data_IF_121387231639
#
_entry.id   IF_121387231639
#
_cell.length_a   1.000
_cell.length_b   1.000
_cell.length_c   1.000
_cell.angle_alpha   90.00
_cell.angle_beta   90.00
_cell.angle_gamma   90.00
#
_symmetry.space_group_name_H-M   'P 1'
#
loop_
_entity.id
_entity.type
_entity.pdbx_description
1 polymer ?
#
# COMPACT_ATOMS: atom_id res chain seq x y z
N UNK A 1 32.47 1.42 21.47
CA UNK A 1 31.57 2.44 20.17
C UNK A 1 30.90 1.15 19.38
N UNK A 2 29.28 1.59 18.74
CA UNK A 2 28.43 0.88 18.08
C UNK A 2 28.67 0.30 17.05
N UNK A 3 30.49 0.41 16.52
CA UNK A 3 30.83 -0.44 15.49
C UNK A 3 31.37 -1.54 16.19
N UNK A 4 31.94 -1.82 17.51
CA UNK A 4 32.46 -2.90 18.67
C UNK A 4 31.80 -4.13 18.49
N UNK A 5 30.33 -3.61 19.17
CA UNK A 5 29.50 -4.65 19.38
C UNK A 5 28.81 -5.03 18.13
N UNK A 6 29.26 -4.82 16.48
CA UNK A 6 28.36 -5.17 16.05
C UNK A 6 29.43 -5.19 14.43
N UNK A 7 30.14 -6.45 14.82
CA UNK A 7 32.06 -6.88 13.64
C UNK A 7 31.01 -6.87 12.24
N UNK A 8 29.98 -7.34 11.96
CA UNK A 8 29.32 -7.55 10.86
C UNK A 8 28.63 -7.01 10.00
N UNK A 9 28.72 -5.36 10.28
CA UNK A 9 27.77 -4.60 9.96
C UNK A 9 28.44 -3.32 9.82
N UNK A 10 28.36 -2.91 8.33
CA UNK A 10 28.88 -1.60 7.95
C UNK A 10 27.49 -0.66 8.50
N UNK A 11 28.45 0.53 9.51
CA UNK A 11 27.66 1.74 9.69
C UNK A 11 28.34 2.40 10.00
N UNK A 12 27.43 3.13 8.31
CA UNK A 12 27.52 4.45 7.57
C UNK A 12 27.40 5.37 8.39
N UNK A 13 28.32 6.31 9.25
CA UNK A 13 27.97 7.15 10.16
C UNK A 13 27.60 9.06 8.91
N UNK A 14 26.88 9.37 10.07
CA UNK A 14 26.57 11.25 9.37
C UNK A 14 27.35 11.58 9.09
N UNK A 15 27.74 12.39 8.01
CA UNK A 15 28.28 13.16 7.55
C UNK A 15 29.11 12.69 6.11
N UNK A 16 29.39 11.02 5.85
CA UNK A 16 30.03 10.24 4.81
C UNK A 16 29.28 10.52 3.68
N UNK A 17 28.75 11.43 3.36
CA UNK A 17 27.71 11.35 2.31
C UNK A 17 28.10 11.35 1.03
N UNK A 18 29.57 12.23 0.57
CA UNK A 18 30.56 12.23 -0.64
C UNK A 18 31.14 11.20 -0.95
N UNK A 19 31.04 10.29 0.11
CA UNK A 19 32.28 8.53 -0.14
C UNK A 19 31.13 7.48 -0.24
N UNK A 20 29.98 7.64 0.00
CA UNK A 20 28.72 6.65 -0.50
C UNK A 20 28.86 6.53 -1.72
N UNK A 21 28.38 5.18 -1.94
CA UNK A 21 28.44 4.48 -3.25
C UNK A 21 27.07 4.80 -3.98
N UNK A 22 26.41 5.13 -5.25
CA UNK A 22 24.93 5.49 -5.72
C UNK A 22 24.09 4.55 -5.05
N UNK A 23 24.51 3.46 -4.50
CA UNK A 23 23.46 2.47 -4.35
C UNK A 23 22.86 2.99 -3.03
N UNK A 24 23.86 3.14 -2.02
CA UNK A 24 23.74 3.81 -0.87
C UNK A 24 23.24 5.33 -0.68
N UNK A 25 23.53 5.76 -1.41
CA UNK A 25 22.86 7.21 -1.94
C UNK A 25 21.12 6.90 -2.41
N UNK A 26 20.84 6.22 -2.98
CA UNK A 26 19.68 5.91 -3.11
C UNK A 26 19.24 5.52 -2.55
N UNK A 27 19.60 4.59 -1.29
CA UNK A 27 18.79 3.75 0.00
C UNK A 27 18.42 4.64 1.12
N UNK A 28 19.73 6.12 0.77
CA UNK A 28 19.52 7.15 2.39
C UNK A 28 18.32 7.96 1.47
N UNK A 29 18.34 8.46 0.15
CA UNK A 29 17.03 9.04 -0.20
C UNK A 29 15.96 8.66 -0.10
N UNK A 30 15.42 7.25 -0.06
CA UNK A 30 14.56 6.54 0.07
C UNK A 30 13.87 6.52 1.63
N UNK A 31 15.00 6.16 2.42
CA UNK A 31 14.56 6.31 4.01
C UNK A 31 14.37 7.88 4.45
N UNK A 32 14.97 9.13 3.61
CA UNK A 32 14.50 10.36 4.74
C UNK A 32 13.42 10.98 3.61
N UNK A 33 12.57 10.20 2.95
CA UNK A 33 11.29 10.32 2.35
C UNK A 33 10.01 9.39 3.63
N UNK A 34 10.79 8.56 4.44
CA UNK A 34 9.92 7.88 5.38
C UNK A 34 10.46 8.33 6.83
N UNK A 35 11.54 9.23 7.03
CA UNK A 35 11.71 9.61 8.29
C UNK A 35 10.78 10.67 9.08
N UNK A 36 10.49 11.32 7.94
CA UNK A 36 8.98 12.00 8.77
C UNK A 36 7.95 11.88 8.77
N UNK A 37 7.40 10.40 8.36
CA UNK A 37 6.57 9.83 8.60
C UNK A 37 6.35 9.33 10.15
N UNK A 38 7.86 8.28 9.95
CA UNK A 38 8.13 7.62 11.06
C UNK A 38 7.75 8.75 12.86
N UNK A 39 8.04 10.07 12.52
CA UNK A 39 8.59 11.24 13.34
C UNK A 39 7.25 11.55 13.74
N UNK A 40 6.34 12.01 12.79
CA UNK A 40 4.51 12.01 12.62
C UNK A 40 4.30 11.14 13.76
N UNK A 41 4.55 9.89 13.17
CA UNK A 41 3.80 8.62 14.12
C UNK A 41 4.12 8.92 15.25
N UNK A 42 5.30 8.57 15.27
CA UNK A 42 5.69 9.04 17.41
C UNK A 42 5.62 9.91 17.98
N UNK A 43 5.13 11.39 17.51
CA UNK A 43 4.72 12.55 18.34
C UNK A 43 3.26 12.55 17.81
N UNK A 44 2.74 12.35 16.53
CA UNK A 44 1.39 12.45 16.55
C UNK A 44 0.48 11.25 17.33
N UNK A 45 0.75 10.24 17.50
CA UNK A 45 0.80 8.84 17.85
C UNK A 45 0.62 8.37 19.62
N UNK A 46 1.17 9.24 19.84
CA UNK A 46 2.23 8.96 21.19
C UNK A 46 2.63 7.72 21.47
N UNK A 47 3.30 7.19 20.70
CA UNK A 47 4.67 6.30 20.58
C UNK A 47 5.50 6.20 21.57
N UNK A 48 5.52 7.58 22.43
CA UNK A 48 6.76 7.99 23.11
C UNK A 48 6.00 7.28 24.66
N UNK A 49 4.85 7.18 24.36
CA UNK A 49 4.05 6.74 26.41
C UNK A 49 3.19 5.23 25.59
N UNK A 50 3.50 4.59 26.06
CA UNK A 50 2.85 2.99 26.16
C UNK A 50 2.25 2.95 27.22
N UNK A 51 0.79 2.50 27.75
CA UNK A 51 0.03 2.68 28.95
C UNK A 51 0.11 0.84 29.27
N UNK A 52 0.11 0.09 27.89
CA UNK A 52 -0.07 -0.93 28.32
C UNK A 52 1.21 -1.42 28.97
N UNK A 53 0.92 -2.36 30.05
CA UNK A 53 2.03 -3.60 30.41
C UNK A 53 3.02 -4.38 29.88
N UNK A 54 4.39 -4.32 30.07
CA UNK A 54 4.77 -5.65 29.25
C UNK A 54 5.13 -5.66 28.24
N UNK A 55 6.42 -5.97 27.46
CA UNK A 55 6.74 -5.96 25.89
C UNK A 55 5.82 -6.16 25.04
N UNK A 56 4.42 -7.33 24.88
CA UNK A 56 3.47 -7.46 24.43
C UNK A 56 2.63 -6.42 24.50
N UNK A 57 2.63 -5.68 25.13
CA UNK A 57 1.69 -4.28 25.43
C UNK A 57 2.31 -3.20 23.92
N UNK A 58 3.52 -3.13 24.14
CA UNK A 58 4.65 -2.20 23.51
C UNK A 58 4.19 -2.59 22.28
N UNK A 59 4.71 -3.88 21.46
CA UNK A 59 4.10 -4.10 20.41
C UNK A 59 2.79 -3.98 19.84
N UNK A 60 1.81 -4.06 20.44
CA UNK A 60 0.50 -4.30 20.60
C UNK A 60 0.13 -2.20 20.29
N UNK A 61 0.52 -1.63 20.99
CA UNK A 61 0.55 -0.48 20.88
C UNK A 61 1.43 0.15 19.53
N UNK A 62 2.61 -0.22 19.30
CA UNK A 62 3.42 0.36 18.26
C UNK A 62 2.37 0.09 16.90
N UNK A 63 1.79 -1.11 16.66
CA UNK A 63 1.02 -1.95 15.99
C UNK A 63 -0.45 -0.67 15.05
N UNK A 64 -1.34 -0.52 16.75
CA UNK A 64 -2.02 0.10 16.61
C UNK A 64 -1.79 1.77 16.06
N UNK A 65 -0.83 2.05 16.51
CA UNK A 65 -0.88 3.50 16.49
C UNK A 65 -0.36 3.35 14.87
N UNK A 66 0.60 2.62 13.94
CA UNK A 66 0.85 2.54 13.06
C UNK A 66 -0.50 2.41 12.17
N UNK A 67 -1.49 1.40 12.59
CA UNK A 67 -3.19 1.27 11.79
C UNK A 67 -3.24 2.30 11.85
N UNK A 68 -3.81 3.07 12.66
CA UNK A 68 -4.29 4.42 12.82
C UNK A 68 -3.82 5.20 11.64
N UNK A 69 -2.71 5.62 11.90
CA UNK A 69 -2.02 6.66 10.61
C UNK A 69 -2.42 5.96 9.49
N UNK A 70 -2.79 4.65 9.13
CA UNK A 70 -2.93 4.12 7.60
C UNK A 70 -4.28 4.80 7.57
N UNK A 71 -5.10 4.19 8.50
CA UNK A 71 -6.27 5.16 8.36
C UNK A 71 -7.05 6.04 8.13
N UNK A 72 -6.06 7.45 9.30
CA UNK A 72 -6.18 8.62 8.70
C UNK A 72 -5.94 9.21 7.15
N UNK A 73 -4.78 8.50 6.85
CA UNK A 73 -4.52 8.58 5.23
C UNK A 73 -5.57 8.22 4.14
N UNK A 74 -6.11 6.73 4.59
CA UNK A 74 -6.93 6.61 3.69
C UNK A 74 -8.36 7.26 4.18
N UNK A 75 -9.00 7.47 5.01
CA UNK A 75 -9.63 8.66 5.15
C UNK A 75 -9.98 9.94 4.34
N UNK A 76 -8.35 10.37 4.50
CA UNK A 76 -8.45 11.92 3.64
C UNK A 76 -8.66 11.35 2.32
N UNK A 77 -7.71 10.16 1.73
CA UNK A 77 -8.05 9.81 0.07
C UNK A 77 -9.03 9.72 0.06
N UNK A 78 -10.12 9.20 0.48
CA UNK A 78 -11.57 9.13 0.75
C UNK A 78 -12.43 10.24 0.63
N UNK A 79 -12.26 10.72 1.34
CA UNK A 79 -12.62 12.88 1.60
C UNK A 79 -12.53 13.11 0.22
N UNK A 80 -10.83 13.05 -0.16
CA UNK A 80 -10.58 13.39 -1.52
C UNK A 80 -11.24 13.05 -2.72
N UNK A 81 -10.82 11.93 -3.20
CA UNK A 81 -11.79 11.08 -4.06
C UNK A 81 -13.47 11.11 -4.27
N UNK A 82 -13.89 11.04 -2.96
CA UNK A 82 -15.28 10.50 -2.83
C UNK A 82 -15.40 9.31 -3.11
N UNK A 83 -16.69 8.35 -2.94
CA UNK A 83 -16.83 7.29 -3.19
C UNK A 83 -17.19 6.49 -4.44
N UNK A 84 -17.56 7.79 -5.29
CA UNK A 84 -17.15 7.76 -6.32
C UNK A 84 -16.16 7.71 -7.49
N UNK A 85 -15.10 7.91 -6.74
CA UNK A 85 -13.56 7.45 -7.53
C UNK A 85 -13.04 6.39 -6.75
N UNK A 86 -13.89 5.75 -5.95
CA UNK A 86 -13.24 4.53 -5.22
C UNK A 86 -14.02 3.33 -6.04
N UNK A 87 -15.16 3.89 -6.34
CA UNK A 87 -16.24 2.19 -6.73
C UNK A 87 -16.22 2.81 -8.11
N UNK A 88 -16.15 3.71 -9.14
CA UNK A 88 -16.13 3.59 -11.06
C UNK A 88 -15.57 2.94 -11.04
N UNK A 89 -14.27 2.61 -10.86
CA UNK A 89 -13.38 1.92 -12.09
C UNK A 89 -13.68 0.57 -11.16
N UNK A 90 -14.45 0.01 -10.35
CA UNK A 90 -15.03 -1.33 -9.98
C UNK A 90 -16.12 -1.66 -10.60
N UNK A 91 -17.12 -0.88 -10.64
CA UNK A 91 -18.34 -0.58 -11.62
C UNK A 91 -18.04 -0.34 -13.06
N UNK A 92 -16.62 0.45 -13.41
CA UNK A 92 -17.15 0.07 -15.07
C UNK A 92 -15.98 -1.14 -15.45
N UNK A 93 -15.21 -1.97 -14.42
CA UNK A 93 -15.03 -3.56 -14.37
C UNK A 93 -16.41 -4.31 -14.55
N UNK A 94 -16.69 -4.47 -14.12
CA UNK A 94 -18.03 -5.23 -14.06
C UNK A 94 -18.91 -4.92 -15.38
N UNK A 95 -19.58 -4.20 -15.20
CA UNK A 95 -19.81 -3.50 -16.07
C UNK A 95 -18.83 -4.28 -17.98
N UNK A 96 -17.87 -3.70 -17.92
CA UNK A 96 -17.02 -4.62 -19.00
C UNK A 96 -17.40 -6.29 -19.41
N UNK A 97 -17.19 -6.87 -17.92
CA UNK A 97 -17.17 -8.40 -18.10
C UNK A 97 -18.82 -8.41 -17.84
N UNK A 98 -19.27 -7.99 -17.62
CA UNK A 98 -21.09 -8.18 -17.85
C UNK A 98 -21.08 -7.99 -19.53
N UNK A 99 -20.82 -7.26 -20.31
CA UNK A 99 -21.04 -6.81 -21.67
C UNK A 99 -20.21 -8.17 -22.49
N UNK A 100 -19.08 -8.12 -22.30
CA UNK A 100 -18.57 -9.36 -22.43
C UNK A 100 -19.19 -10.81 -22.95
N UNK A 101 -19.82 -11.03 -21.41
CA UNK A 101 -20.79 -12.34 -21.21
C UNK A 101 -21.92 -12.22 -21.90
N UNK A 102 -22.36 -11.37 -22.02
CA UNK A 102 -23.49 -10.73 -23.20
C UNK A 102 -23.44 -11.07 -24.23
N UNK A 103 -22.20 -10.47 -24.80
CA UNK A 103 -22.06 -10.88 -26.05
C UNK A 103 -21.77 -12.20 -26.69
N UNK A 104 -20.96 -12.90 -25.57
CA UNK A 104 -20.77 -14.41 -25.40
C UNK A 104 -21.82 -15.17 -25.49
N UNK A 105 -23.25 -14.91 -24.84
CA UNK A 105 -24.52 -15.46 -24.58
C UNK A 105 -24.81 -15.07 -26.34
N UNK A 106 -25.25 -14.03 -26.52
CA UNK A 106 -25.59 -13.59 -27.99
C UNK A 106 -24.85 -14.34 -29.05
N UNK A 107 -23.39 -14.60 -29.31
CA UNK A 107 -22.73 -15.28 -30.16
C UNK A 107 -23.55 -16.44 -30.03
N UNK A 108 -23.77 -17.34 -29.21
CA UNK A 108 -24.04 -18.40 -29.15
C UNK A 108 -25.50 -18.89 -29.61
N UNK A 109 -26.87 -17.91 -29.44
CA UNK A 109 -27.46 -18.09 -29.54
C UNK A 109 -27.65 -17.57 -31.55
N UNK A 110 -27.11 -16.93 -32.14
CA UNK A 110 -27.01 -16.92 -33.46
C UNK A 110 -26.60 -17.66 -34.45
N UNK A 111 -25.46 -18.27 -33.64
CA UNK A 111 -25.09 -19.29 -34.21
C UNK A 111 -25.86 -20.69 -34.29
N UNK A 112 -26.59 -20.99 -33.27
CA UNK A 112 -27.35 -21.86 -33.52
C UNK A 112 -28.93 -21.84 -34.37
N UNK A 113 -29.14 -20.36 -33.84
CA UNK A 113 -30.28 -19.94 -35.14
C UNK A 113 -29.46 -20.29 -36.86
N UNK A 114 -28.59 -20.61 -36.70
CA UNK A 114 -28.07 -20.10 -38.52
C UNK A 114 -28.10 -21.60 -38.94
N UNK A 115 -27.66 -23.03 -38.02
CA UNK A 115 -27.87 -24.12 -38.35
C UNK A 115 -28.85 -24.83 -38.29
N UNK A 116 -30.42 -24.02 -37.57
CA UNK A 116 -31.93 -24.82 -38.07
C UNK A 116 -32.37 -24.37 -39.31
N UNK A 117 -31.51 -23.62 -39.92
CA UNK A 117 -31.88 -22.73 -41.29
C UNK A 117 -31.42 -23.61 -42.89
N UNK A 118 -30.18 -24.63 -41.89
CA UNK A 118 -29.22 -25.22 -43.35
C UNK A 118 -30.36 -26.76 -43.34
N UNK A 119 -30.90 -27.23 -42.00
CA UNK A 119 -31.55 -28.97 -42.08
C UNK A 119 -32.92 -28.66 -42.12
N UNK A 120 -33.30 -28.10 -43.12
CA UNK A 120 -34.69 -28.02 -43.85
C UNK A 120 -34.41 -27.66 -45.27
#
# INVERSE_FOLDING_TARGET
GVDAHNPDVEIIHRGKFKSLTSAHRRWLKRRQAVEPAIGHLKHDNGMDRCWLKGSMGDALHAVLCAAGYNIRWLLRAIVRLGLEGLFAPLLARLWIWAAALAMATQARRTRCGSLGWMLR
#
